data_IF_516312073862
#
_entry.id   IF_516312073862
#
_cell.length_a   1.000
_cell.length_b   1.000
_cell.length_c   1.000
_cell.angle_alpha   90.00
_cell.angle_beta   90.00
_cell.angle_gamma   90.00
#
_symmetry.space_group_name_H-M   'P 1'
#
loop_
_entity.id
_entity.type
_entity.pdbx_description
1 polymer ?
#
# COMPACT_ATOMS: atom_id res chain seq x y z
N UNK A 1 2.48 -7.75 -1.71
CA UNK A 1 3.26 -7.35 -2.34
C UNK A 1 3.41 -5.98 -1.02
N UNK A 2 4.59 -5.53 -0.72
CA UNK A 2 5.31 -3.96 0.09
C UNK A 2 4.55 -2.76 -0.86
N UNK A 3 5.06 -1.78 -0.27
CA UNK A 3 5.03 -0.55 -0.57
C UNK A 3 5.48 -0.56 -1.55
N UNK A 4 7.09 -0.29 -1.44
CA UNK A 4 8.18 -0.28 -2.56
C UNK A 4 7.94 -0.90 -3.51
N UNK A 5 7.65 -2.34 -3.31
CA UNK A 5 7.13 -3.46 -4.85
C UNK A 5 6.18 -2.83 -5.81
N UNK A 6 5.09 -2.22 -5.09
CA UNK A 6 4.38 -1.98 -5.52
C UNK A 6 4.67 -0.34 -6.26
N UNK A 7 5.18 0.65 -5.90
CA UNK A 7 5.44 2.07 -6.46
C UNK A 7 6.58 1.27 -7.36
N UNK A 8 7.59 0.75 -7.40
CA UNK A 8 8.24 -0.29 -8.88
C UNK A 8 8.12 -0.50 -10.02
N UNK A 9 6.64 -1.51 -9.44
CA UNK A 9 5.91 -2.03 -10.62
C UNK A 9 5.10 -0.71 -11.31
N UNK A 10 4.82 -0.15 -10.64
CA UNK A 10 3.60 0.96 -11.17
C UNK A 10 5.13 2.47 -12.07
N UNK A 11 6.20 1.50 -12.29
CA UNK A 11 7.41 2.93 -12.69
C UNK A 11 7.89 3.65 -12.10
N UNK A 12 7.25 3.75 -10.67
CA UNK A 12 8.22 4.46 -10.13
C UNK A 12 9.88 3.76 -9.47
N UNK A 13 10.40 4.88 -8.74
CA UNK A 13 11.94 4.43 -8.42
C UNK A 13 11.93 4.16 -7.16
N UNK A 14 11.05 4.20 -6.57
CA UNK A 14 10.96 3.77 -4.62
C UNK A 14 11.87 5.11 -4.01
N UNK A 15 12.13 6.04 -4.54
CA UNK A 15 12.31 7.00 -4.12
C UNK A 15 11.61 8.39 -3.47
N UNK A 16 11.98 8.79 -2.70
CA UNK A 16 11.24 9.72 -1.23
C UNK A 16 10.47 10.69 -2.31
N UNK A 17 11.07 11.21 -3.30
CA UNK A 17 10.17 12.12 -4.39
C UNK A 17 10.34 11.75 -5.72
N UNK A 18 9.63 10.25 -5.33
CA UNK A 18 9.75 9.96 -6.93
C UNK A 18 7.50 9.95 -7.24
N UNK A 19 7.36 10.41 -8.80
CA UNK A 19 6.22 10.52 -8.66
C UNK A 19 4.83 10.08 -8.22
N UNK A 20 5.28 8.73 -8.54
CA UNK A 20 4.06 7.42 -8.18
C UNK A 20 4.38 7.40 -6.73
N UNK A 21 5.11 7.56 -5.91
CA UNK A 21 5.04 7.54 -4.26
C UNK A 21 4.76 8.79 -4.13
N UNK A 22 4.83 9.95 -4.79
CA UNK A 22 3.71 11.42 -4.31
C UNK A 22 2.24 11.07 -4.41
N UNK A 23 2.30 10.95 -5.80
CA UNK A 23 0.94 10.20 -6.44
C UNK A 23 0.08 9.76 -5.14
N UNK A 24 0.46 8.35 -4.61
CA UNK A 24 -0.03 7.18 -4.00
C UNK A 24 -0.26 8.09 -2.61
N UNK A 25 1.00 9.25 -2.16
CA UNK A 25 0.49 9.50 -0.88
C UNK A 25 -0.29 10.31 -0.95
N UNK A 26 -1.03 11.21 -1.88
CA UNK A 26 -1.69 12.61 -1.92
C UNK A 26 -3.24 11.19 -2.34
N UNK A 27 -3.10 10.22 -2.96
CA UNK A 27 -4.89 9.31 -2.93
C UNK A 27 -4.98 9.04 -1.81
N UNK A 28 -3.54 8.30 -0.79
CA UNK A 28 -4.04 8.02 0.59
C UNK A 28 -4.20 9.19 1.49
N UNK A 29 -3.77 10.59 1.44
CA UNK A 29 -4.21 11.84 2.20
C UNK A 29 -3.27 11.23 3.34
N UNK A 30 -1.98 11.16 2.64
CA UNK A 30 -1.24 11.68 3.65
C UNK A 30 0.21 12.12 2.90
N UNK A 31 1.28 12.59 3.97
CA UNK A 31 2.69 13.21 2.95
C UNK A 31 3.21 12.26 2.52
N UNK A 32 3.91 12.50 1.38
CA UNK A 32 5.09 11.76 0.61
C UNK A 32 6.12 11.25 1.56
N UNK A 33 6.72 11.99 2.62
CA UNK A 33 7.93 11.38 3.12
C UNK A 33 7.64 10.75 4.18
N UNK A 34 6.58 10.53 5.25
CA UNK A 34 5.50 9.80 5.58
C UNK A 34 5.28 8.44 5.16
N UNK A 35 4.98 8.65 3.89
CA UNK A 35 4.42 7.42 2.91
C UNK A 35 6.12 6.24 2.43
N UNK A 36 7.28 7.56 2.40
CA UNK A 36 8.47 6.76 2.66
C UNK A 36 9.09 6.41 3.86
N UNK A 37 8.91 6.98 4.78
CA UNK A 37 9.37 6.12 5.61
C UNK A 37 8.35 5.05 6.23
N UNK A 38 6.96 4.86 5.56
CA UNK A 38 6.13 3.46 6.49
C UNK A 38 6.75 2.44 5.26
N UNK A 39 6.76 3.08 4.04
CA UNK A 39 7.55 1.66 2.69
C UNK A 39 8.86 1.31 3.23
N UNK A 40 10.01 2.13 4.02
CA UNK A 40 11.10 1.83 4.83
C UNK A 40 11.11 0.48 6.00
N UNK A 41 10.24 1.15 6.56
CA UNK A 41 9.43 0.13 8.28
C UNK A 41 10.11 0.86 8.50
N UNK A 42 10.55 2.40 8.68
CA UNK A 42 10.73 3.16 9.66
C UNK A 42 9.62 3.73 10.47
N UNK A 43 9.01 3.57 9.96
CA UNK A 43 7.54 4.63 10.51
C UNK A 43 6.20 3.56 10.65
N UNK A 44 5.58 3.28 11.52
CA UNK A 44 4.14 2.42 11.53
C UNK A 44 2.80 3.19 10.88
N UNK A 45 2.02 3.04 9.87
CA UNK A 45 0.96 3.50 9.48
C UNK A 45 -0.06 3.31 10.51
N UNK A 46 -0.69 4.69 10.51
CA UNK A 46 -1.75 4.52 11.66
C UNK A 46 -3.20 3.73 11.29
N UNK A 47 -4.04 3.07 11.96
CA UNK A 47 -5.48 2.54 11.43
C UNK A 47 -6.01 3.25 9.99
N UNK A 48 -6.42 4.37 10.19
CA UNK A 48 -6.98 4.91 9.19
C UNK A 48 -6.38 4.86 8.00
N UNK A 49 -5.14 5.42 8.07
CA UNK A 49 -4.34 4.94 6.74
C UNK A 49 -3.80 4.17 6.03
N UNK A 50 -3.79 3.00 6.87
CA UNK A 50 -3.70 1.61 6.27
C UNK A 50 -4.88 1.23 5.34
N UNK A 51 -6.05 1.55 6.01
CA UNK A 51 -7.35 1.37 5.00
C UNK A 51 -6.99 2.12 4.06
N UNK A 52 -6.75 3.30 3.82
CA UNK A 52 -6.88 4.19 2.82
C UNK A 52 -5.56 3.35 1.79
N UNK A 53 -4.84 3.44 2.38
CA UNK A 53 -3.44 2.70 1.58
C UNK A 53 -4.05 1.18 0.34
N UNK A 54 -4.81 0.49 1.45
CA UNK A 54 -5.46 -0.82 0.67
C UNK A 54 -6.34 -0.48 -0.23
N UNK A 55 -7.13 0.67 0.40
CA UNK A 55 -8.34 1.31 -0.94
C UNK A 55 -7.57 1.39 -2.27
N UNK A 56 -6.31 2.73 -2.01
CA UNK A 56 -6.31 3.36 -3.20
C UNK A 56 -5.09 2.10 -4.27
N UNK A 57 -4.60 0.96 -3.71
CA UNK A 57 -4.02 0.44 -4.52
C UNK A 57 -4.63 -0.34 -4.69
N UNK A 58 -6.64 -0.53 -4.60
CA UNK A 58 -7.42 -1.83 -5.20
C UNK A 58 -6.69 -3.39 -4.75
N UNK A 59 -6.56 -3.06 -2.99
CA UNK A 59 -6.08 -4.22 -2.05
C UNK A 59 -4.79 -4.58 -2.94
N UNK A 60 -3.88 -4.57 -4.12
CA UNK A 60 -2.26 -4.95 -4.03
C UNK A 60 -1.51 -5.19 -3.26
N UNK A 61 -1.49 -3.79 -2.31
CA UNK A 61 -1.38 -3.67 -0.61
C UNK A 61 -2.06 -3.69 0.40
N UNK A 62 -1.93 -4.88 1.23
CA UNK A 62 -2.70 -5.25 2.18
C UNK A 62 -2.87 -4.83 3.51
N UNK A 63 -3.86 -4.47 3.81
CA UNK A 63 -3.69 -4.21 5.53
C UNK A 63 -3.20 -4.94 6.59
N UNK A 64 -3.29 -6.00 5.97
CA UNK A 64 -3.10 -7.74 7.22
C UNK A 64 -1.46 -7.73 6.75
N UNK A 65 -1.21 -7.10 6.00
CA UNK A 65 0.44 -7.36 5.87
C UNK A 65 1.13 -5.80 6.09
N UNK A 66 0.56 -4.81 6.00
CA UNK A 66 1.03 -3.34 6.77
C UNK A 66 0.98 -3.50 8.05
N UNK A 67 -0.11 -3.94 9.34
CA UNK A 67 -0.01 -3.91 10.81
C UNK A 67 -0.75 -5.00 10.71
N UNK A 68 -0.16 -6.63 10.79
CA UNK A 68 -0.49 -7.70 11.38
C UNK A 68 -1.04 -7.47 12.86
N UNK A 69 -0.37 -6.34 13.57
CA UNK A 69 -0.71 -6.19 15.01
C UNK A 69 -2.17 -5.19 15.04
N UNK A 70 -2.50 -5.23 14.48
CA UNK A 70 -4.04 -4.50 14.14
C UNK A 70 -5.49 -5.12 13.63
N UNK A 71 -4.71 -5.95 12.55
CA UNK A 71 -5.58 -6.57 11.77
C UNK A 71 -5.63 -8.01 11.76
N UNK A 72 -4.66 -8.96 12.66
CA UNK A 72 -4.21 -10.60 12.86
C UNK A 72 -4.20 -10.51 11.23
N UNK A 73 -4.03 -11.90 11.15
CA UNK A 73 -4.28 -12.96 10.34
C UNK A 73 -5.27 -12.31 8.99
N UNK A 74 -4.88 -12.43 7.57
CA UNK A 74 -6.09 -12.32 6.74
C UNK A 74 -7.12 -13.31 6.78
N UNK A 75 -8.33 -12.91 6.35
CA UNK A 75 -9.49 -14.03 6.60
C UNK A 75 -8.96 -14.89 5.16
N UNK A 76 -9.05 -16.31 5.49
CA UNK A 76 -8.91 -17.66 5.14
C UNK A 76 -10.15 -17.64 3.78
N UNK A 77 -10.00 -16.47 2.62
CA UNK A 77 -10.94 -17.03 1.51
C UNK A 77 -11.67 -15.77 0.80
N UNK A 78 -11.51 -15.55 -0.40
CA UNK A 78 -12.21 -14.91 -1.31
C UNK A 78 -11.66 -13.48 -1.69
N UNK A 79 -11.14 -13.23 -2.92
CA UNK A 79 -11.32 -12.74 -4.00
C UNK A 79 -10.51 -11.83 -4.90
N UNK A 80 -9.52 -12.41 -5.92
CA UNK A 80 -9.58 -11.28 -6.95
C UNK A 80 -8.62 -12.07 -8.45
N UNK A 81 -9.46 -13.35 -8.44
CA UNK A 81 -9.05 -13.80 -9.98
C UNK A 81 -10.29 -13.37 -10.54
N UNK A 82 -10.04 -12.31 -11.55
CA UNK A 82 -10.58 -11.80 -12.69
C UNK A 82 -9.79 -12.53 -13.40
N UNK A 83 -10.25 -13.38 -14.19
CA UNK A 83 -9.87 -14.43 -15.04
C UNK A 83 -10.65 -13.76 -16.30
N UNK A 84 -10.08 -13.91 -17.28
CA UNK A 84 -10.93 -13.49 -18.97
C UNK A 84 -11.81 -14.04 -18.99
N UNK A 85 -13.35 -12.80 -19.06
CA UNK A 85 -14.19 -13.06 -20.29
C UNK A 85 -14.17 -13.07 -21.35
N UNK A 86 -14.30 -13.69 -22.69
CA UNK A 86 -14.79 -14.04 -24.11
C UNK A 86 -15.01 -12.67 -25.11
#
# INVERSE_FOLDING_TARGET
>A
MDLLDYIKLNGGSGKINCPVLVQLATRAVCSHKTLYMIALGHKRAGHQLVKSLERVTNGAVSRYQLRPDIFGAPPTGHRQEVSDAA
#
